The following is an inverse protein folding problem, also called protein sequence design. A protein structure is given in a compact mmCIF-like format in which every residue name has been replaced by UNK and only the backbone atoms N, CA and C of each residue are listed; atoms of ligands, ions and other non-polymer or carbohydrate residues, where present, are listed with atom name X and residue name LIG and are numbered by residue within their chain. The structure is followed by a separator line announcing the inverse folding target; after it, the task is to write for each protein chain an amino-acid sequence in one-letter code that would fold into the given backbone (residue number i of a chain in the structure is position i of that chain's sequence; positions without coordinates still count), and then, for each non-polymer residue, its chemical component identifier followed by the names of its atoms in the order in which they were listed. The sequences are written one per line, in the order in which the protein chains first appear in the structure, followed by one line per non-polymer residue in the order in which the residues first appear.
data_IF_786808601425
#
_entry.id   IF_786808601425
#
_cell.length_a   1.000
_cell.length_b   1.000
_cell.length_c   1.000
_cell.angle_alpha   90.00
_cell.angle_beta   90.00
_cell.angle_gamma   90.00
#
_symmetry.space_group_name_H-M   'P 1'
#
loop_
_entity.id
_entity.type
_entity.pdbx_description
1 polymer ?
#
# COMPACT_ATOMS: atom_id res chain seq x y z
N UNK A 1 19.04 2.02 29.77
CA UNK A 1 19.12 1.20 29.17
C UNK A 1 18.14 0.13 29.37
N UNK A 2 17.86 -0.31 30.46
CA UNK A 2 17.54 -1.56 30.66
C UNK A 2 15.89 -1.37 31.10
N UNK A 3 15.71 0.02 31.56
CA UNK A 3 14.40 0.19 32.02
C UNK A 3 13.45 0.24 31.22
N UNK A 4 14.40 0.66 29.56
CA UNK A 4 13.27 0.29 28.32
C UNK A 4 12.84 -0.78 28.16
N UNK A 5 13.42 -1.75 28.62
CA UNK A 5 12.75 -3.26 28.17
C UNK A 5 11.65 -3.50 29.09
N UNK A 6 11.28 -2.33 30.85
CA UNK A 6 9.75 -2.52 31.31
C UNK A 6 8.78 -1.57 30.35
N UNK A 7 8.95 -1.32 29.34
CA UNK A 7 8.25 -0.82 28.57
C UNK A 7 8.64 -1.36 27.25
N UNK A 8 8.89 -2.30 26.84
CA UNK A 8 8.94 -3.38 25.62
C UNK A 8 7.94 -2.75 24.66
N UNK A 9 6.63 -3.13 24.94
CA UNK A 9 5.61 -2.78 24.06
C UNK A 9 5.59 -1.81 23.80
N UNK A 10 5.77 -0.95 24.43
CA UNK A 10 5.78 0.83 23.67
C UNK A 10 6.71 1.15 22.98
N UNK A 11 8.24 0.31 23.72
CA UNK A 11 9.22 1.14 22.89
C UNK A 11 9.07 0.54 21.00
N UNK A 12 8.53 -0.76 21.57
CA UNK A 12 8.08 -1.08 19.80
C UNK A 12 7.11 -0.62 19.13
N UNK A 13 6.45 -0.06 19.54
CA UNK A 13 4.91 0.58 19.28
C UNK A 13 5.66 2.17 19.05
N UNK A 14 6.88 2.84 19.85
CA UNK A 14 7.40 3.28 19.15
C UNK A 14 8.45 3.54 17.85
N UNK A 15 9.00 2.55 17.74
CA UNK A 15 10.27 2.03 16.78
C UNK A 15 9.65 1.63 14.88
N UNK A 16 8.15 1.09 15.49
CA UNK A 16 7.01 0.64 14.75
C UNK A 16 6.94 2.40 14.11
N UNK A 17 5.99 3.33 14.78
CA UNK A 17 6.35 5.03 14.42
C UNK A 17 7.39 5.29 13.46
N UNK A 18 8.36 5.12 14.32
CA UNK A 18 9.45 5.83 13.66
C UNK A 18 9.73 5.05 12.28
N UNK A 19 10.11 4.07 12.20
CA UNK A 19 10.39 3.11 11.22
C UNK A 19 9.11 3.42 9.75
N UNK A 20 8.16 3.72 10.37
CA UNK A 20 6.82 4.07 9.60
C UNK A 20 6.87 5.49 8.58
N UNK A 21 7.43 6.22 9.34
CA UNK A 21 7.80 7.75 9.59
C UNK A 21 9.41 7.91 8.24
N UNK A 22 10.16 7.45 8.71
CA UNK A 22 11.22 7.22 7.36
C UNK A 22 10.41 6.54 6.82
N UNK A 23 9.82 5.49 6.12
CA UNK A 23 9.57 4.80 4.99
C UNK A 23 8.26 5.92 3.93
N UNK A 24 7.00 6.91 4.92
CA UNK A 24 6.65 7.70 4.04
C UNK A 24 7.38 8.68 3.72
N UNK A 25 8.97 9.06 4.66
CA UNK A 25 9.71 10.04 3.98
C UNK A 25 10.44 9.76 2.44
N UNK A 26 10.22 8.42 2.39
CA UNK A 26 10.92 7.89 1.03
C UNK A 26 9.81 7.68 0.40
N UNK A 27 8.89 7.34 0.31
CA UNK A 27 8.08 7.23 -0.25
C UNK A 27 7.85 8.41 -1.09
N UNK A 28 7.40 9.82 0.00
CA UNK A 28 7.07 10.86 -0.83
C UNK A 28 7.99 11.38 -1.74
N UNK A 29 9.50 11.60 -1.26
CA UNK A 29 10.74 11.68 -2.41
C UNK A 29 10.52 10.71 -3.78
N UNK A 30 9.83 9.99 -4.15
CA UNK A 30 9.65 9.04 -4.79
C UNK A 30 8.45 9.17 -5.51
N UNK A 31 7.40 9.07 -4.76
CA UNK A 31 6.22 9.34 -4.87
C UNK A 31 5.18 9.41 -6.35
N UNK A 32 5.79 10.18 -7.27
CA UNK A 32 5.76 10.77 -8.78
C UNK A 32 6.27 9.04 -9.77
N UNK A 33 6.88 8.33 -9.25
CA UNK A 33 7.12 7.34 -9.71
C UNK A 33 6.48 5.90 -9.43
N UNK A 34 5.64 6.48 -8.13
CA UNK A 34 5.14 4.95 -7.89
C UNK A 34 3.84 5.24 -7.73
N UNK A 35 3.62 6.42 -8.16
CA UNK A 35 1.51 6.82 -8.67
C UNK A 35 0.86 5.72 -9.88
N UNK A 36 -0.03 5.41 -9.65
CA UNK A 36 -1.10 5.01 -10.30
C UNK A 36 -2.60 5.51 -10.26
N UNK A 37 -2.99 5.17 -11.08
CA UNK A 37 -4.54 5.86 -11.28
C UNK A 37 -5.56 4.97 -11.75
N UNK A 38 -6.95 5.57 -11.00
CA UNK A 38 -8.12 4.86 -11.10
C UNK A 38 -9.01 5.51 -11.04
N UNK A 39 -9.50 6.28 -12.24
CA UNK A 39 -10.98 6.41 -12.52
C UNK A 39 -10.67 8.18 -11.72
N UNK A 40 -9.66 8.78 -12.27
CA UNK A 40 -9.18 9.55 -11.74
C UNK A 40 -8.93 10.13 -10.50
N UNK A 41 -8.38 9.04 -9.71
CA UNK A 41 -7.96 8.68 -8.57
C UNK A 41 -6.13 8.54 -8.07
N UNK A 42 -6.05 9.12 -7.80
CA UNK A 42 -4.36 8.95 -7.46
C UNK A 42 -4.42 7.84 -6.29
N UNK A 43 -3.42 6.87 -6.86
CA UNK A 43 -2.85 6.06 -5.32
C UNK A 43 -1.45 5.56 -5.72
N UNK A 44 -0.86 5.18 -4.79
CA UNK A 44 0.39 4.90 -4.76
C UNK A 44 0.69 3.41 -4.71
N UNK A 45 1.94 2.73 -5.50
CA UNK A 45 1.97 1.75 -5.56
C UNK A 45 3.07 0.78 -4.65
N UNK A 46 3.58 -0.12 -4.03
CA UNK A 46 4.67 -0.51 -3.53
C UNK A 46 4.85 -2.09 -4.01
N UNK A 47 5.88 -2.24 -3.96
CA UNK A 47 6.40 -3.92 -4.29
C UNK A 47 7.14 -4.14 -2.98
N UNK A 48 6.86 -5.44 -2.45
CA UNK A 48 7.03 -6.08 -1.24
C UNK A 48 7.60 -5.63 -0.47
N UNK A 49 6.62 -4.49 0.06
CA UNK A 49 6.76 -3.76 1.08
C UNK A 49 6.19 -4.50 2.37
N UNK A 50 5.25 -5.53 1.90
CA UNK A 50 4.97 -6.20 3.42
C UNK A 50 3.61 -5.42 3.97
N UNK A 51 3.63 -5.30 5.41
CA UNK A 51 2.75 -4.89 6.44
C UNK A 51 2.81 -3.48 6.08
N UNK A 52 1.51 -3.10 5.23
CA UNK A 52 1.53 -1.56 5.10
C UNK A 52 0.28 -0.74 5.91
N UNK A 53 -0.28 -1.31 7.16
CA UNK A 53 -1.27 -0.99 7.81
C UNK A 53 -1.08 0.69 8.34
N UNK A 54 0.25 0.60 9.40
CA UNK A 54 0.46 1.67 9.20
C UNK A 54 1.17 2.80 8.64
N UNK A 55 1.98 2.20 7.81
CA UNK A 55 2.98 3.60 6.57
C UNK A 55 1.79 4.08 5.47
N UNK A 56 0.56 3.36 5.25
CA UNK A 56 -0.32 3.77 3.89
C UNK A 56 -1.16 5.08 4.91
N UNK A 57 -1.52 4.39 5.77
CA UNK A 57 -2.20 5.17 6.64
C UNK A 57 -1.51 6.91 6.58
N UNK A 58 -0.46 6.72 7.24
CA UNK A 58 0.44 7.62 7.76
C UNK A 58 0.58 8.27 5.99
N UNK A 59 1.33 7.75 5.31
CA UNK A 59 1.16 8.13 3.62
C UNK A 59 -0.38 8.93 3.13
N UNK A 60 -1.29 8.39 3.26
CA UNK A 60 -2.42 8.89 2.49
C UNK A 60 -3.17 10.24 3.67
N UNK A 61 -2.49 10.43 4.84
CA UNK A 61 -2.97 11.20 5.68
C UNK A 61 -2.34 12.55 5.53
N UNK A 62 -0.84 12.22 5.19
CA UNK A 62 0.23 13.27 4.92
C UNK A 62 0.09 13.53 3.23
N UNK A 63 -0.32 12.69 2.41
CA UNK A 63 -0.55 13.08 0.83
C UNK A 63 -1.85 13.17 0.52
N UNK A 64 -2.94 13.63 1.00
CA UNK A 64 -4.47 14.17 0.61
C UNK A 64 -4.47 13.98 -0.82
N UNK A 65 -3.92 14.47 -1.94
CA UNK A 65 -3.90 14.63 -3.30
C UNK A 65 -3.91 12.57 -3.72
N UNK A 66 -3.45 11.90 -2.88
CA UNK A 66 -3.41 10.72 -2.71
C UNK A 66 -4.78 9.62 -2.08
N UNK A 67 -5.52 9.04 -3.27
CA UNK A 67 -6.87 8.36 -2.59
C UNK A 67 -6.72 6.92 -1.94
N UNK A 68 -5.59 5.91 -2.91
CA UNK A 68 -5.74 4.80 -2.14
C UNK A 68 -4.02 4.16 -2.30
N UNK A 69 -3.94 3.31 -1.48
CA UNK A 69 -2.33 2.69 -2.02
C UNK A 69 -2.50 1.31 -2.07
N UNK A 70 -1.85 0.37 -2.64
CA UNK A 70 -1.69 -0.70 -3.31
C UNK A 70 -0.50 -1.33 -2.78
N UNK A 71 0.27 -2.10 -2.41
CA UNK A 71 1.09 -2.98 -1.95
C UNK A 71 0.90 -4.87 -2.55
N UNK A 72 2.33 -5.26 -3.33
CA UNK A 72 1.93 -6.10 -4.22
C UNK A 72 3.02 -7.10 -3.86
N UNK A 73 2.95 -8.48 -3.66
CA UNK A 73 3.84 -9.10 -3.28
C UNK A 73 4.63 -9.70 -4.47
N UNK A 74 5.95 -10.91 -4.08
CA UNK A 74 6.28 -11.98 -5.30
C UNK A 74 5.03 -12.69 -6.10
N UNK A 75 4.43 -12.94 -4.95
CA UNK A 75 3.14 -14.51 -5.13
C UNK A 75 2.33 -13.78 -5.83
N UNK A 76 1.88 -12.10 -6.11
CA UNK A 76 0.92 -11.54 -6.46
C UNK A 76 -0.33 -11.14 -5.44
N UNK A 77 -0.19 -11.36 -3.96
CA UNK A 77 -0.72 -10.79 -2.87
C UNK A 77 -0.88 -9.43 -2.85
N UNK A 78 -1.95 -9.08 -2.63
CA UNK A 78 -2.16 -6.97 -2.42
C UNK A 78 -2.90 -7.16 -1.47
N UNK A 79 -2.24 -5.86 -1.05
CA UNK A 79 -3.23 -5.49 0.28
C UNK A 79 -3.54 -3.83 -0.37
N UNK A 80 -4.51 -3.39 -0.14
CA UNK A 80 -4.72 -2.27 -0.42
C UNK A 80 -5.46 -1.76 0.69
N UNK A 81 -4.83 -0.01 0.67
CA UNK A 81 -5.61 0.88 1.66
C UNK A 81 -6.35 2.34 1.17
N UNK A 82 -7.28 2.58 1.97
CA UNK A 82 -7.71 3.85 1.45
C UNK A 82 -8.34 4.69 2.43
N UNK A 83 -8.60 6.07 2.72
CA UNK A 83 -9.20 6.83 3.43
C UNK A 83 -10.46 7.16 3.29
N UNK A 84 -11.23 6.83 2.38
CA UNK A 84 -12.72 7.21 2.33
C UNK A 84 -13.17 7.76 0.95
N UNK A 85 -12.06 7.80 0.43
CA UNK A 85 -12.22 8.22 -1.29
C UNK A 85 -12.83 7.21 -2.23
N UNK A 86 -12.35 6.26 -2.06
CA UNK A 86 -12.26 5.31 -3.14
C UNK A 86 -12.55 4.16 -2.14
N UNK A 87 -13.18 2.58 -2.69
CA UNK A 87 -13.36 1.57 -2.12
C UNK A 87 -12.95 0.41 -2.03
N UNK A 88 -11.88 0.25 -1.43
CA UNK A 88 -11.15 -0.56 -1.99
C UNK A 88 -11.16 -2.50 -1.79
N UNK A 89 -12.42 -2.52 -1.06
CA UNK A 89 -13.54 -3.48 -0.42
C UNK A 89 -13.56 -4.04 -2.17
N UNK A 90 -14.32 -2.95 -2.85
CA UNK A 90 -15.03 -3.44 -4.29
C UNK A 90 -13.53 -3.45 -5.30
N UNK A 91 -12.40 -2.60 -5.25
CA UNK A 91 -11.53 -2.88 -5.99
C UNK A 91 -10.60 -4.12 -5.52
N UNK A 92 -10.89 -4.83 -4.83
CA UNK A 92 -10.18 -5.69 -4.59
C UNK A 92 -10.63 -7.07 -4.72
N UNK A 93 -11.91 -7.02 -5.03
CA UNK A 93 -13.00 -7.84 -5.43
C UNK A 93 -12.89 -8.07 -6.87
N UNK A 94 -12.65 -7.57 -7.79
CA UNK A 94 -12.68 -6.76 -8.94
C UNK A 94 -11.41 -7.27 -9.68
N UNK A 95 -10.27 -6.55 -8.88
CA UNK A 95 -9.20 -6.61 -9.37
C UNK A 95 -8.53 -8.09 -9.25
N UNK A 96 -8.34 -8.73 -7.94
CA UNK A 96 -7.77 -9.74 -7.54
C UNK A 96 -8.51 -10.93 -6.76
N UNK A 97 -10.00 -10.79 -6.80
CA UNK A 97 -10.96 -11.90 -6.16
C UNK A 97 -10.71 -11.73 -4.80
N UNK A 98 -10.67 -10.73 -4.16
CA UNK A 98 -10.49 -10.54 -2.69
C UNK A 98 -11.49 -9.68 -2.34
N UNK A 99 -11.65 -9.40 -0.96
CA UNK A 99 -12.31 -8.20 -0.27
C UNK A 99 -12.07 -7.76 0.88
N UNK A 100 -13.13 -7.37 1.50
CA UNK A 100 -12.39 -6.74 3.00
C UNK A 100 -13.31 -5.40 3.36
N UNK A 101 -12.92 -4.42 4.02
CA UNK A 101 -13.07 -3.12 4.25
C UNK A 101 -13.07 -2.36 3.23
N UNK A 102 -14.22 -0.99 3.27
CA UNK A 102 -13.85 -0.17 2.28
C UNK A 102 -12.81 0.27 2.49
N UNK A 103 -11.94 0.42 3.52
CA UNK A 103 -10.43 1.19 3.52
C UNK A 103 -9.46 0.10 3.99
N UNK A 104 -10.17 -0.92 3.90
CA UNK A 104 -8.91 -2.21 4.19
C UNK A 104 -8.90 -3.25 3.31
N UNK A 105 -8.55 -3.14 2.58
CA UNK A 105 -8.68 -5.16 1.92
C UNK A 105 -7.58 -6.05 1.18
N UNK A 106 -8.07 -6.67 1.16
CA UNK A 106 -6.61 -7.53 0.18
C UNK A 106 -7.15 -8.60 -1.10
N UNK A 107 -6.26 -9.21 -2.12
CA UNK A 107 -6.95 -10.51 -2.69
C UNK A 107 -5.40 -10.94 -3.49
N UNK A 108 -6.13 -11.94 -4.32
CA UNK A 108 -4.90 -12.39 -5.14
C UNK A 108 -4.99 -12.11 -6.51
N UNK A 109 -3.78 -11.38 -7.03
CA UNK A 109 -3.84 -11.46 -8.53
C UNK A 109 -3.19 -12.83 -9.18
N UNK A 110 -3.97 -13.93 -9.77
CA UNK A 110 -3.79 -15.18 -9.72
C UNK A 110 -2.67 -15.32 -11.06
N UNK A 111 -2.28 -14.42 -12.11
CA UNK A 111 -2.02 -13.99 -13.21
C UNK A 111 -0.45 -13.39 -13.64
N UNK A 112 -0.23 -12.77 -11.94
CA UNK A 112 1.29 -12.14 -11.94
C UNK A 112 2.10 -12.93 -11.67
N UNK A 113 3.20 -12.32 -11.84
CA UNK A 113 4.40 -13.46 -11.91
C UNK A 113 5.61 -12.70 -11.67
N UNK A 114 6.37 -13.35 -10.66
CA UNK A 114 7.76 -12.27 -10.53
C UNK A 114 8.44 -11.71 -10.84
N UNK A 115 8.82 -10.57 -10.87
CA UNK A 115 9.49 -9.68 -11.64
C UNK A 115 10.54 -8.72 -10.91
N UNK A 116 11.37 -8.61 -11.39
CA UNK A 116 12.77 -7.62 -10.89
C UNK A 116 12.77 -6.09 -11.01
N UNK A 117 11.70 -5.74 -12.05
CA UNK A 117 11.84 -4.49 -12.18
C UNK A 117 10.31 -3.57 -12.16
N UNK A 118 10.17 -2.30 -11.11
CA UNK A 118 9.30 -2.48 -10.50
C UNK A 118 8.36 -1.38 -11.81
N UNK A 119 9.11 -1.47 -12.57
CA UNK A 119 8.01 -0.70 -14.12
C UNK A 119 7.34 -1.69 -14.19
N UNK A 120 7.91 -3.00 -14.60
CA UNK A 120 6.61 -3.98 -14.91
C UNK A 120 5.84 -4.24 -13.81
N UNK A 121 5.68 -4.11 -12.84
CA UNK A 121 4.79 -3.91 -11.49
C UNK A 121 3.93 -3.45 -11.92
N UNK A 122 4.29 -1.90 -11.98
CA UNK A 122 3.58 -0.52 -12.26
C UNK A 122 2.61 -1.05 -13.57
N UNK A 123 3.22 -1.31 -14.82
CA UNK A 123 2.44 -1.03 -15.63
C UNK A 123 1.41 -2.65 -15.56
N UNK A 124 1.76 -3.70 -15.04
CA UNK A 124 0.65 -4.47 -14.85
C UNK A 124 -0.40 -4.01 -14.02
N UNK A 125 -0.03 -3.17 -12.80
CA UNK A 125 -1.08 -2.90 -12.18
C UNK A 125 -1.86 -1.63 -12.59
N UNK A 126 -1.39 -1.55 -13.71
CA UNK A 126 -1.93 0.42 -13.86
C UNK A 126 -3.09 -0.60 -15.25
N UNK A 127 -2.72 -1.58 -16.16
CA UNK A 127 -3.54 -2.59 -16.90
C UNK A 127 -4.61 -2.87 -15.93
N UNK A 128 -4.28 -3.31 -15.25
CA UNK A 128 -5.77 -4.06 -14.97
C UNK A 128 -6.51 -2.96 -14.31
N UNK A 129 -5.90 -1.66 -13.33
CA UNK A 129 -6.61 -0.91 -12.86
C UNK A 129 -7.77 -0.09 -14.33
N UNK A 130 -7.64 -0.02 -15.03
CA UNK A 130 -7.85 0.67 -16.27
C UNK A 130 -8.97 -0.19 -17.19
N UNK A 131 -9.22 -1.40 -16.43
CA UNK A 131 -10.15 -2.51 -17.42
C UNK A 131 -11.30 -2.64 -15.97
N UNK A 132 -11.41 -1.79 -15.13
CA UNK A 132 -12.35 -2.33 -13.79
C UNK A 132 -13.04 -0.40 -13.54
#
# INVERSE_FOLDING_TARGET
MKKDYLKLSNKDDTLDNLSATYLVKTLVDVKDDLTVTYKGHKGLLTYCLGSISIPANAFLRANPEYDFFIDINKKGNASFRADGKVDVALMAAKLANGGGHVNASGGKFDDFKEVIDFYEVKTYIQKKLDKI
#
